data_IF_361549347246
#
_entry.id   IF_361549347246
#
_cell.length_a   1.000
_cell.length_b   1.000
_cell.length_c   1.000
_cell.angle_alpha   90.00
_cell.angle_beta   90.00
_cell.angle_gamma   90.00
#
_symmetry.space_group_name_H-M   'P 1'
#
loop_
_entity.id
_entity.type
_entity.pdbx_description
1 polymer ?
#
# COMPACT_ATOMS: atom_id res chain seq x y z
N UNK A 1 -18.80 -14.46 7.50
CA UNK A 1 -19.55 -14.53 5.73
C UNK A 1 -18.48 -14.96 4.88
N UNK A 2 -18.41 -16.30 4.43
CA UNK A 2 -17.18 -16.45 3.31
C UNK A 2 -18.21 -16.12 1.86
N UNK A 3 -16.79 -15.15 1.29
CA UNK A 3 -16.64 -15.63 -0.33
C UNK A 3 -15.25 -15.97 -0.31
N UNK A 4 -15.47 -17.51 -0.03
CA UNK A 4 -13.46 -18.07 -0.97
C UNK A 4 -14.16 -19.59 -1.69
N UNK A 5 -14.38 -19.03 -2.77
CA UNK A 5 -13.04 -18.87 -3.21
C UNK A 5 -12.78 -18.38 -4.65
N UNK A 6 -11.25 -17.74 -4.55
CA UNK A 6 -11.37 -16.81 -5.35
C UNK A 6 -11.81 -15.01 -5.00
N UNK A 7 -11.30 -14.58 -4.81
CA UNK A 7 -11.67 -13.32 -4.10
C UNK A 7 -12.14 -12.24 -5.71
N UNK A 8 -13.18 -12.07 -5.59
CA UNK A 8 -13.54 -11.26 -7.12
C UNK A 8 -12.96 -9.68 -6.88
N UNK A 9 -11.56 -9.84 -8.01
CA UNK A 9 -11.24 -8.69 -8.09
C UNK A 9 -11.74 -7.90 -9.12
N UNK A 10 -12.26 -6.69 -9.09
CA UNK A 10 -12.96 -5.99 -10.36
C UNK A 10 -11.52 -5.78 -10.94
N UNK A 11 -12.11 -5.76 -12.70
CA UNK A 11 -11.13 -4.88 -13.46
C UNK A 11 -10.52 -3.73 -13.16
N UNK A 12 -9.11 -3.47 -13.15
CA UNK A 12 -8.40 -2.08 -13.08
C UNK A 12 -9.20 -0.91 -12.96
N UNK A 13 -9.83 -1.01 -14.22
CA UNK A 13 -11.14 0.06 -14.19
C UNK A 13 -12.22 0.91 -12.88
N UNK A 14 -12.61 -0.18 -12.45
CA UNK A 14 -13.44 -0.98 -11.56
C UNK A 14 -13.27 -0.74 -9.98
N UNK A 15 -11.84 -1.04 -10.02
CA UNK A 15 -11.28 -1.10 -8.11
C UNK A 15 -11.64 0.46 -7.98
N UNK A 16 -12.14 0.24 -6.46
CA UNK A 16 -12.79 0.99 -5.50
C UNK A 16 -11.83 1.88 -5.29
N UNK A 17 -9.94 1.47 -5.47
CA UNK A 17 -9.28 2.23 -5.35
C UNK A 17 -8.03 1.63 -6.07
N UNK A 18 -6.89 2.28 -6.37
CA UNK A 18 -5.74 1.30 -7.38
C UNK A 18 -4.52 1.24 -6.48
N UNK A 19 -4.27 2.29 -5.31
CA UNK A 19 -3.22 2.30 -4.36
C UNK A 19 -3.74 2.37 -2.70
N UNK A 20 -3.66 1.37 -2.39
CA UNK A 20 -3.75 1.25 -0.98
C UNK A 20 -1.91 1.80 0.00
N UNK A 21 -2.21 2.90 1.19
CA UNK A 21 -1.11 2.97 1.83
C UNK A 21 -1.43 2.59 3.22
N UNK A 22 -0.59 1.93 3.43
CA UNK A 22 -0.60 1.24 5.05
C UNK A 22 0.53 2.05 6.34
N UNK A 23 0.27 2.67 7.06
CA UNK A 23 0.73 3.62 7.92
C UNK A 23 1.69 3.01 8.63
N UNK A 24 2.66 3.43 9.53
CA UNK A 24 3.50 2.96 10.12
C UNK A 24 2.72 3.15 11.80
N UNK A 25 3.53 2.09 12.86
CA UNK A 25 2.79 1.88 13.82
C UNK A 25 2.64 3.60 14.70
N UNK A 26 1.97 3.90 15.40
CA UNK A 26 1.68 5.04 16.11
C UNK A 26 3.08 4.90 16.90
N UNK A 27 3.77 4.14 17.41
CA UNK A 27 4.94 4.41 18.27
C UNK A 27 6.15 4.75 16.72
N UNK A 28 5.69 5.05 15.87
CA UNK A 28 7.05 5.44 14.91
C UNK A 28 6.93 6.90 14.41
N UNK A 29 7.23 7.98 14.77
CA UNK A 29 6.68 9.60 14.51
C UNK A 29 7.66 9.80 13.14
N UNK A 30 8.90 9.43 12.84
CA UNK A 30 9.44 10.13 11.70
C UNK A 30 9.26 8.86 10.67
N UNK A 31 8.68 8.25 11.02
CA UNK A 31 8.16 6.81 9.69
C UNK A 31 6.79 7.34 9.41
N UNK A 32 5.91 8.06 10.20
CA UNK A 32 4.87 8.47 9.88
C UNK A 32 5.42 9.98 8.93
N UNK A 33 6.08 10.63 9.44
CA UNK A 33 6.29 11.69 8.46
C UNK A 33 7.12 11.62 6.99
N UNK A 34 7.71 10.50 7.18
CA UNK A 34 7.93 10.35 5.98
C UNK A 34 6.41 9.39 4.90
N UNK A 35 5.97 8.57 5.68
CA UNK A 35 4.46 7.98 5.31
C UNK A 35 3.99 9.31 4.84
N UNK A 36 3.65 10.49 5.44
CA UNK A 36 2.90 11.71 5.29
C UNK A 36 3.54 12.01 3.56
N UNK A 37 4.76 12.16 3.49
CA UNK A 37 5.32 12.62 2.31
C UNK A 37 5.33 11.83 1.40
N UNK A 38 5.43 10.37 1.56
CA UNK A 38 4.52 9.36 0.43
C UNK A 38 3.38 9.82 -0.34
N UNK A 39 2.27 9.65 0.72
CA UNK A 39 1.10 10.51 0.67
C UNK A 39 1.08 11.89 -0.09
N UNK A 40 1.81 12.64 -0.01
CA UNK A 40 1.75 13.68 -0.65
C UNK A 40 1.85 13.96 -2.08
N UNK A 41 3.37 13.05 -2.25
CA UNK A 41 3.78 13.03 -3.48
C UNK A 41 3.09 11.87 -4.49
N UNK A 42 2.20 11.39 -4.04
CA UNK A 42 1.82 10.29 -4.52
C UNK A 42 0.59 10.95 -5.43
N UNK A 43 -0.44 12.22 -4.69
CA UNK A 43 -1.61 13.04 -4.83
C UNK A 43 -1.54 13.93 -5.91
N UNK A 44 -0.22 13.65 -5.84
CA UNK A 44 -0.06 14.65 -7.13
C UNK A 44 0.00 14.12 -8.94
N UNK A 45 -0.12 12.86 -8.59
CA UNK A 45 -0.06 12.56 -9.69
C UNK A 45 -1.42 12.04 -9.75
N UNK A 46 -2.12 12.99 -11.25
CA UNK A 46 -3.04 13.24 -11.58
C UNK A 46 -4.14 11.60 -11.85
N UNK A 47 -3.35 10.46 -11.87
CA UNK A 47 -4.22 9.11 -12.23
C UNK A 47 -4.20 8.42 -11.32
N UNK A 48 -3.97 9.09 -10.12
CA UNK A 48 -4.22 8.88 -8.54
C UNK A 48 -5.63 9.50 -7.81
N UNK A 49 -5.58 10.65 -8.69
CA UNK A 49 -6.01 11.48 -7.80
C UNK A 49 -7.85 10.66 -7.30
N UNK A 50 -8.34 10.65 -6.28
CA UNK A 50 -9.10 10.30 -5.67
C UNK A 50 -8.91 8.31 -5.23
N UNK A 51 -7.98 7.97 -5.98
CA UNK A 51 -7.75 6.09 -6.05
C UNK A 51 -6.80 6.06 -4.78
N UNK A 52 -6.60 6.64 -4.25
CA UNK A 52 -5.74 6.57 -3.07
C UNK A 52 -6.19 6.00 -1.43
N UNK A 53 -6.47 5.03 -1.36
CA UNK A 53 -6.91 4.41 0.15
C UNK A 53 -5.74 4.41 0.80
N UNK A 54 -5.86 5.63 2.35
CA UNK A 54 -4.88 5.28 3.27
C UNK A 54 -5.56 4.61 4.70
N UNK A 55 -5.07 3.26 5.08
CA UNK A 55 -5.25 2.96 6.58
C UNK A 55 -4.38 3.04 7.62
N UNK A 56 -5.27 4.26 8.05
CA UNK A 56 -5.21 4.46 9.17
C UNK A 56 -5.45 3.82 10.82
N UNK A 57 -6.22 2.71 10.45
CA UNK A 57 -6.57 2.17 11.72
C UNK A 57 -5.15 1.66 12.38
N UNK A 58 -4.33 2.38 13.23
CA UNK A 58 -2.84 1.97 14.09
C UNK A 58 -3.65 1.18 14.86
N UNK A 59 -4.79 0.64 15.62
CA UNK A 59 -4.97 -0.20 16.56
C UNK A 59 -4.79 -1.72 15.84
N UNK A 60 -5.17 -1.72 14.73
CA UNK A 60 -4.90 -2.72 14.12
C UNK A 60 -3.11 -3.42 13.69
N UNK A 61 -2.95 -4.34 13.59
CA UNK A 61 -1.43 -4.63 13.32
C UNK A 61 -1.09 -4.65 11.52
N UNK A 62 -0.47 -4.21 11.16
CA UNK A 62 0.54 -4.11 9.85
C UNK A 62 -0.32 -5.04 8.54
N UNK A 63 -0.04 -6.65 9.21
CA UNK A 63 -0.82 -7.17 8.72
C UNK A 63 -1.84 -8.04 8.51
N UNK A 64 -2.66 -7.58 9.50
CA UNK A 64 -4.38 -7.41 9.51
C UNK A 64 -4.99 -6.14 8.44
N UNK A 65 -4.10 -5.11 8.15
CA UNK A 65 -4.51 -3.61 7.81
C UNK A 65 -3.98 -4.07 6.02
N UNK A 66 -3.09 -4.67 5.75
CA UNK A 66 -2.15 -5.87 4.28
C UNK A 66 -3.60 -6.64 4.19
N UNK A 67 -3.78 -7.97 4.93
CA UNK A 67 -5.13 -8.80 4.39
C UNK A 67 -6.52 -7.73 4.58
N UNK A 68 -6.72 -7.03 5.15
CA UNK A 68 -7.94 -5.56 4.64
C UNK A 68 -8.08 -5.33 3.57
N UNK A 69 -6.55 -4.41 3.20
CA UNK A 69 -6.31 -3.75 1.50
C UNK A 69 -6.76 -5.17 0.39
N UNK A 70 -5.78 -6.39 0.52
CA UNK A 70 -6.41 -7.21 -0.40
C UNK A 70 -7.39 -8.01 -0.62
N UNK A 71 -8.33 -7.90 0.54
CA UNK A 71 -10.00 -8.32 0.73
C UNK A 71 -10.82 -7.61 0.36
N UNK A 72 -10.39 -5.70 0.10
CA UNK A 72 -11.31 -5.02 -0.51
C UNK A 72 -10.23 -5.34 -2.57
N UNK A 73 -9.52 -5.51 -2.65
CA UNK A 73 -9.15 -5.97 -4.19
C UNK A 73 -7.93 -4.84 -4.43
N UNK A 74 -8.01 -3.58 -3.97
CA UNK A 74 -6.96 -2.68 -4.03
C UNK A 74 -5.63 -3.43 -4.97
N UNK A 75 -5.40 -3.14 -6.07
CA UNK A 75 -4.41 -3.95 -6.64
C UNK A 75 -3.30 -3.59 -6.61
N UNK A 76 -2.59 -2.60 -5.77
CA UNK A 76 -1.38 -2.30 -5.44
C UNK A 76 -1.39 -1.68 -3.83
N UNK A 77 -0.47 -2.26 -3.08
CA UNK A 77 -0.56 -2.10 -1.74
C UNK A 77 1.05 -1.79 -1.46
N UNK A 78 1.01 -0.54 -0.88
CA UNK A 78 2.06 0.31 0.07
C UNK A 78 2.15 0.18 1.49
N UNK A 79 3.37 -0.56 1.85
CA UNK A 79 3.34 -0.94 3.12
C UNK A 79 4.67 0.12 3.89
N UNK A 80 4.56 0.83 4.83
CA UNK A 80 5.26 1.77 5.47
C UNK A 80 5.80 1.23 6.98
N UNK A 81 6.57 0.80 6.88
CA UNK A 81 6.52 0.03 8.33
C UNK A 81 7.74 0.32 9.06
N UNK A 82 8.18 -1.50 9.73
CA UNK A 82 9.47 -1.81 10.57
C UNK A 82 10.49 -1.62 9.47
N UNK A 83 10.31 -1.93 8.13
CA UNK A 83 11.58 -2.25 6.97
C UNK A 83 11.92 -0.26 6.96
N UNK A 84 10.89 0.10 6.57
CA UNK A 84 11.18 1.91 6.15
C UNK A 84 11.88 2.48 7.35
N UNK A 85 11.37 1.89 8.48
CA UNK A 85 11.82 2.73 9.92
C UNK A 85 13.24 2.42 10.10
N UNK A 86 13.84 1.40 9.64
CA UNK A 86 15.22 0.47 9.61
C UNK A 86 16.28 1.10 8.52
N UNK A 87 15.34 1.49 7.72
CA UNK A 87 16.45 2.35 6.20
C UNK A 87 16.38 3.69 6.15
N UNK A 88 15.55 4.69 6.85
CA UNK A 88 14.83 5.66 6.71
C UNK A 88 16.42 7.08 7.17
N UNK A 89 17.23 6.94 7.46
CA UNK A 89 18.14 7.29 7.41
C UNK A 89 19.48 7.43 6.38
N UNK A 90 18.90 6.23 5.61
CA UNK A 90 19.91 5.85 4.52
C UNK A 90 19.45 5.80 3.25
N UNK A 91 18.31 4.89 2.74
CA UNK A 91 17.90 5.06 1.36
C UNK A 91 16.17 4.45 2.15
N UNK A 92 15.12 5.07 2.55
CA UNK A 92 14.01 4.72 2.82
C UNK A 92 13.45 3.53 2.04
N UNK A 93 12.81 2.53 2.33
CA UNK A 93 12.31 1.43 1.45
C UNK A 93 10.86 1.23 1.77
N UNK A 94 9.93 1.01 0.67
CA UNK A 94 8.27 0.90 1.18
C UNK A 94 8.50 -0.77 0.30
N UNK A 95 7.63 -1.40 1.18
CA UNK A 95 7.26 -2.44 0.95
C UNK A 95 5.97 -2.70 -0.04
N UNK A 96 6.55 -3.39 -1.04
CA UNK A 96 5.10 -2.86 -2.26
C UNK A 96 4.75 -4.86 -2.43
N UNK A 97 3.49 -4.72 -2.61
CA UNK A 97 2.23 -5.85 -2.77
C UNK A 97 1.62 -5.73 -3.62
N UNK A 98 1.15 -6.93 -4.47
CA UNK A 98 0.13 -6.56 -5.30
C UNK A 98 -0.78 -7.33 -4.96
N UNK A 99 -2.32 -7.55 -5.43
CA UNK A 99 -3.29 -8.80 -5.45
C UNK A 99 -3.40 -9.29 -6.69
N UNK A 100 -3.59 -10.34 -6.81
CA UNK A 100 -3.90 -11.51 -8.15
C UNK A 100 -5.24 -11.95 -8.06
N UNK A 101 -5.50 -11.46 -9.10
CA UNK A 101 -7.37 -12.62 -9.54
C UNK A 101 -6.80 -14.15 -9.03
N UNK A 102 -7.44 -14.81 -8.41
CA UNK A 102 -7.47 -16.30 -8.08
C UNK A 102 -6.31 -16.54 -6.80
N UNK A 103 -5.94 -15.03 -5.77
CA UNK A 103 -5.16 -15.39 -4.63
C UNK A 103 -6.11 -14.44 -3.73
N UNK A 104 -6.08 -15.20 -2.14
CA UNK A 104 -6.74 -14.70 -0.85
C UNK A 104 -5.19 -13.73 -0.29
N UNK A 105 -4.06 -14.50 -0.38
CA UNK A 105 -2.76 -13.45 0.33
C UNK A 105 -2.08 -12.63 -1.21
N UNK A 106 -1.75 -11.15 -0.62
CA UNK A 106 -1.30 -10.29 -1.22
C UNK A 106 0.35 -10.76 -1.65
N UNK A 107 0.58 -10.63 -2.91
CA UNK A 107 2.16 -10.86 -3.44
C UNK A 107 3.12 -10.01 -2.78
N UNK A 108 4.07 -10.43 -2.35
CA UNK A 108 5.40 -9.84 -2.11
C UNK A 108 6.05 -9.48 -3.06
N UNK A 109 5.90 -7.95 -4.09
CA UNK A 109 6.56 -7.60 -5.55
C UNK A 109 8.11 -7.46 -4.60
N UNK A 110 8.59 -6.63 -3.43
CA UNK A 110 9.57 -6.74 -3.10
C UNK A 110 9.59 -5.00 -2.07
N UNK A 111 11.19 -4.52 -1.94
CA UNK A 111 11.09 -3.10 -1.47
C UNK A 111 11.29 -2.07 -3.14
N UNK A 112 10.70 -1.36 -2.35
CA UNK A 112 11.19 -0.22 -3.39
C UNK A 112 11.23 0.63 -2.72
N UNK A 113 12.77 2.04 -3.38
CA UNK A 113 13.11 2.98 -2.92
C UNK A 113 11.96 4.20 -3.17
N UNK A 114 12.35 5.13 -2.67
CA UNK A 114 11.26 6.38 -2.66
C UNK A 114 10.76 6.77 -3.97
N UNK A 115 12.40 6.69 -4.98
CA UNK A 115 12.59 6.97 -6.27
C UNK A 115 11.48 6.33 -7.30
N UNK A 116 11.55 4.57 -7.17
CA UNK A 116 10.82 3.67 -7.89
C UNK A 116 9.25 3.68 -7.12
N UNK A 117 9.22 4.04 -5.95
CA UNK A 117 7.67 4.26 -5.77
C UNK A 117 6.86 5.26 -6.58
N UNK A 118 7.67 6.26 -7.17
CA UNK A 118 6.89 7.56 -7.92
C UNK A 118 6.91 6.59 -9.51
N UNK A 119 8.12 6.46 -9.70
CA UNK A 119 8.15 5.60 -11.64
C UNK A 119 7.28 4.80 -11.69
N UNK A 120 6.63 4.08 -10.88
CA UNK A 120 6.14 2.54 -10.56
C UNK A 120 4.54 3.05 -10.84
N UNK A 121 4.39 3.91 -10.27
CA UNK A 121 2.80 4.37 -9.86
C UNK A 121 2.12 5.25 -11.01
N UNK A 122 3.14 6.21 -11.89
CA UNK A 122 2.86 6.39 -12.98
C UNK A 122 2.75 6.03 -14.05
N UNK A 123 3.20 4.25 -14.20
CA UNK A 123 2.95 3.19 -14.97
C UNK A 123 1.66 2.66 -15.14
N UNK A 124 0.96 2.88 -14.33
CA UNK A 124 -0.07 2.61 -13.69
C UNK A 124 -1.28 2.77 -14.44
#
# INVERSE_FOLDING_TARGET
MSPSAKALRLPYALTPFKVAIILPNKTQPETMAFAQDVINHLSQISSLQNDIFIDDRLDNSIGKRLLAASNLGIPHILVIGNRTARSLTSNPIVEYYRTEIHSDEPINVGDFDYVEVSKFVVKL
#
